data_IF_182252478843
#
_entry.id   IF_182252478843
#
_cell.length_a   1.000
_cell.length_b   1.000
_cell.length_c   1.000
_cell.angle_alpha   90.00
_cell.angle_beta   90.00
_cell.angle_gamma   90.00
#
_symmetry.space_group_name_H-M   'P 1'
#
loop_
_entity.id
_entity.type
_entity.pdbx_description
1 polymer ?
#
# COMPACT_ATOMS: atom_id res chain seq x y z
N UNK A 1 0.49 30.82 -6.05
CA UNK A 1 -0.44 29.50 -6.13
C UNK A 1 -1.37 28.93 -5.37
N UNK A 2 -2.91 29.08 -5.34
CA UNK A 2 -3.70 28.59 -4.01
C UNK A 2 -3.28 27.52 -3.32
N UNK A 3 -3.36 27.55 -1.97
CA UNK A 3 -3.33 26.23 -1.18
C UNK A 3 -3.37 24.90 -1.94
N UNK A 4 -4.99 25.42 -2.14
CA UNK A 4 -5.83 23.62 -2.46
C UNK A 4 -5.48 23.06 -4.25
N UNK A 5 -4.50 24.15 -4.74
CA UNK A 5 -3.72 23.76 -5.99
C UNK A 5 -2.32 22.93 -6.11
N UNK A 6 -2.05 23.41 -4.86
CA UNK A 6 -0.98 22.85 -4.06
C UNK A 6 -0.58 21.61 -3.41
N UNK A 7 -1.77 21.52 -2.96
CA UNK A 7 -2.32 20.29 -1.75
C UNK A 7 -2.73 19.27 -3.16
N UNK A 8 -3.80 19.26 -4.39
CA UNK A 8 -4.13 18.55 -5.38
C UNK A 8 -2.52 18.12 -5.95
N UNK A 9 -1.83 19.20 -6.37
CA UNK A 9 -0.47 18.61 -7.24
C UNK A 9 0.03 17.38 -6.39
N UNK A 10 0.41 17.67 -5.03
CA UNK A 10 1.11 16.89 -3.90
C UNK A 10 0.43 15.62 -4.03
N UNK A 11 -0.91 15.45 -4.00
CA UNK A 11 -1.92 14.28 -4.07
C UNK A 11 -1.62 13.62 -5.47
N UNK A 12 -1.39 14.33 -6.46
CA UNK A 12 -1.10 13.58 -7.08
C UNK A 12 0.27 13.00 -7.37
N UNK A 13 0.96 13.50 -7.18
CA UNK A 13 2.63 12.96 -7.02
C UNK A 13 2.63 11.60 -6.02
N UNK A 14 1.77 11.99 -5.16
CA UNK A 14 1.65 10.93 -3.78
C UNK A 14 0.95 9.76 -4.09
N UNK A 15 -0.17 9.59 -5.78
CA UNK A 15 -0.89 8.61 -5.89
C UNK A 15 -0.15 7.00 -6.06
N UNK A 16 -1.03 6.42 -6.28
CA UNK A 16 -0.78 4.89 -5.80
C UNK A 16 0.40 3.88 -6.91
N UNK A 17 0.12 5.10 -8.56
CA UNK A 17 0.59 5.02 -9.43
C UNK A 17 2.15 5.09 -9.07
N UNK A 18 2.45 6.73 -8.70
CA UNK A 18 3.85 7.00 -8.37
C UNK A 18 4.39 6.05 -7.31
N UNK A 19 3.82 5.98 -6.20
CA UNK A 19 3.97 4.93 -5.14
C UNK A 19 4.94 3.61 -5.58
N UNK A 20 3.87 3.40 -6.56
CA UNK A 20 4.18 2.15 -6.98
C UNK A 20 5.69 1.78 -8.20
N UNK A 21 5.79 2.91 -8.75
CA UNK A 21 6.91 3.27 -9.30
C UNK A 21 8.06 3.15 -8.71
N UNK A 22 8.35 4.14 -7.37
CA UNK A 22 9.55 4.31 -6.40
C UNK A 22 9.47 3.32 -5.56
N UNK A 23 8.27 2.08 -5.54
CA UNK A 23 8.95 1.17 -4.85
C UNK A 23 9.13 0.11 -5.71
N UNK A 24 8.95 -0.21 -7.31
CA UNK A 24 9.29 -0.99 -7.98
C UNK A 24 11.15 -1.00 -8.19
N UNK A 25 10.93 0.62 -8.36
CA UNK A 25 12.45 0.93 -8.55
C UNK A 25 13.51 0.60 -7.04
N UNK A 26 12.37 0.78 -5.94
CA UNK A 26 13.20 0.52 -4.62
C UNK A 26 13.58 -1.00 -4.60
N UNK A 27 12.80 -1.75 -5.25
CA UNK A 27 12.63 -3.08 -5.09
C UNK A 27 13.42 -3.63 -6.10
N UNK A 28 13.88 -3.07 -7.48
CA UNK A 28 14.93 -3.68 -8.09
C UNK A 28 16.22 -3.39 -8.04
N UNK A 29 16.42 -2.35 -7.32
CA UNK A 29 17.94 -1.86 -7.12
C UNK A 29 18.33 -1.34 -5.64
N UNK A 30 18.00 -1.83 -4.73
CA UNK A 30 18.23 -1.79 -3.00
C UNK A 30 18.11 -3.35 -2.91
N UNK A 31 16.84 -3.01 -1.13
CA UNK A 31 16.58 -3.61 -0.57
C UNK A 31 15.40 -4.76 -0.94
N UNK A 32 15.50 -5.82 -1.87
CA UNK A 32 14.54 -6.74 -2.20
C UNK A 32 13.20 -7.26 -1.15
N UNK A 33 14.09 -7.87 -0.24
CA UNK A 33 12.95 -7.94 0.85
C UNK A 33 11.81 -7.34 1.52
N UNK A 34 12.55 -6.05 1.84
CA UNK A 34 11.65 -4.98 2.60
C UNK A 34 10.42 -3.83 1.84
N UNK A 35 11.06 -4.09 0.59
CA UNK A 35 10.57 -3.32 -0.58
C UNK A 35 9.01 -4.37 -1.22
N UNK A 36 9.45 -5.62 -1.39
CA UNK A 36 8.86 -6.48 -1.64
C UNK A 36 7.91 -6.88 -0.66
N UNK A 37 7.72 -7.19 0.30
CA UNK A 37 6.99 -6.77 1.34
C UNK A 37 5.95 -5.66 1.68
N UNK A 38 6.63 -4.23 1.52
CA UNK A 38 6.08 -3.31 1.35
C UNK A 38 4.76 -2.99 -0.37
N UNK A 39 5.62 -3.10 -0.74
CA UNK A 39 4.50 -3.56 -2.12
C UNK A 39 3.59 -4.40 -2.28
N UNK A 40 3.55 -5.78 -1.54
CA UNK A 40 2.70 -6.30 -1.17
C UNK A 40 1.60 -6.47 -0.59
N UNK A 41 2.24 -5.70 0.97
CA UNK A 41 1.28 -5.40 1.57
C UNK A 41 0.07 -4.25 1.10
N UNK A 42 0.91 -3.17 0.10
CA UNK A 42 0.36 -1.74 -0.01
C UNK A 42 -0.64 -2.23 -1.30
N UNK A 43 -0.57 -3.47 -2.34
CA UNK A 43 -1.93 -3.77 -2.83
C UNK A 43 -2.69 -4.83 -2.00
N UNK A 44 -1.99 -5.58 -1.21
CA UNK A 44 -3.10 -6.30 -0.51
C UNK A 44 -4.08 -5.12 0.19
N UNK A 45 -3.67 -3.87 0.87
CA UNK A 45 -4.03 -2.63 1.24
C UNK A 45 -5.23 -1.76 0.32
N UNK A 46 -5.38 -2.16 -0.61
CA UNK A 46 -6.02 -1.47 -1.50
C UNK A 46 -7.42 -1.98 -1.78
N UNK A 47 -7.45 -3.43 -2.03
CA UNK A 47 -8.76 -5.00 -1.70
C UNK A 47 -8.86 -4.58 -0.04
N UNK A 48 -8.59 -4.12 0.83
CA UNK A 48 -8.62 -4.00 2.40
C UNK A 48 -9.44 -3.26 2.60
N UNK A 49 -8.92 -1.69 2.15
CA UNK A 49 -9.53 -0.86 2.13
C UNK A 49 -10.72 -0.45 1.04
N UNK A 50 -10.97 -1.40 0.47
CA UNK A 50 -12.22 -1.41 -0.09
C UNK A 50 -13.63 -1.93 0.91
N UNK A 51 -12.71 -3.23 0.99
CA UNK A 51 -13.93 -3.71 1.89
C UNK A 51 -14.12 -2.59 3.26
N UNK A 52 -13.30 -2.20 3.58
CA UNK A 52 -13.85 -1.57 5.13
C UNK A 52 -14.37 -0.47 4.12
N UNK A 53 -14.14 0.44 3.49
CA UNK A 53 -15.38 1.20 3.05
C UNK A 53 -16.75 1.11 2.29
N UNK A 54 -16.75 -0.62 1.88
CA UNK A 54 -18.12 -0.94 1.88
C UNK A 54 -18.99 -1.19 3.18
N UNK A 55 -17.47 -1.66 4.25
CA UNK A 55 -18.85 -1.57 5.46
C UNK A 55 -19.32 -0.48 6.36
N UNK A 56 -18.46 0.40 6.36
CA UNK A 56 -18.77 1.85 6.79
C UNK A 56 -19.37 2.74 6.03
N UNK A 57 -19.65 2.71 4.69
CA UNK A 57 -20.25 3.41 3.55
C UNK A 57 -20.56 5.07 3.85
N UNK A 58 -19.24 5.61 4.72
CA UNK A 58 -19.73 6.80 5.16
C UNK A 58 -19.25 7.45 3.61
N UNK A 59 -20.37 8.54 2.84
CA UNK A 59 -19.84 8.75 1.69
C UNK A 59 -18.89 10.18 1.59
N UNK A 60 -18.26 10.42 0.72
CA UNK A 60 -17.77 11.36 0.08
C UNK A 60 -18.24 12.89 0.19
N UNK A 61 -17.51 14.06 0.54
CA UNK A 61 -18.56 15.54 0.77
C UNK A 61 -19.04 15.78 -0.76
N UNK A 62 -20.63 15.20 -1.06
CA UNK A 62 -21.33 16.29 -1.89
C UNK A 62 -21.22 17.47 -2.77
N UNK A 63 -19.90 18.23 -2.78
CA UNK A 63 -19.30 19.22 -2.68
C UNK A 63 -18.50 18.45 -4.35
N UNK A 64 -17.73 17.49 -3.99
CA UNK A 64 -16.60 17.06 -4.85
C UNK A 64 -17.70 16.64 -6.09
N UNK A 65 -18.79 15.80 -6.38
CA UNK A 65 -19.23 15.41 -7.35
C UNK A 65 -19.05 14.10 -7.88
N UNK A 66 -18.42 13.77 -6.76
CA UNK A 66 -17.69 12.13 -7.34
C UNK A 66 -18.48 11.14 -6.42
N UNK A 67 -19.22 9.78 -6.43
CA UNK A 67 -19.52 8.93 -6.15
C UNK A 67 -18.36 8.00 -5.45
N UNK A 68 -18.73 7.90 -4.28
CA UNK A 68 -17.51 6.73 -3.29
C UNK A 68 -18.14 7.18 -1.86
N UNK A 69 -17.30 6.20 -1.15
CA UNK A 69 -17.20 6.61 0.38
C UNK A 69 -15.61 7.05 0.51
N UNK A 70 -15.88 8.23 1.36
CA UNK A 70 -14.79 8.67 2.53
C UNK A 70 -14.07 7.67 3.49
N UNK A 71 -14.57 7.25 4.16
CA UNK A 71 -13.89 6.23 5.98
C UNK A 71 -13.61 4.90 5.05
N UNK A 72 -12.40 4.57 5.35
CA UNK A 72 -11.49 5.06 6.06
C UNK A 72 -10.71 5.47 4.42
N UNK A 73 -9.68 6.88 4.75
CA UNK A 73 -8.50 7.11 3.75
C UNK A 73 -7.61 6.60 2.99
N UNK A 74 -8.11 5.83 1.83
CA UNK A 74 -6.94 4.96 0.82
C UNK A 74 -5.77 5.76 0.96
N UNK A 75 -5.47 7.05 0.65
CA UNK A 75 -4.36 7.31 0.25
C UNK A 75 -3.32 7.25 2.08
N UNK A 76 -4.10 7.49 3.17
CA UNK A 76 -3.40 7.36 4.30
C UNK A 76 -3.49 6.11 4.68
N UNK A 77 -4.19 4.97 4.10
CA UNK A 77 -3.97 3.87 4.47
C UNK A 77 -2.53 3.33 3.96
N UNK A 78 -2.78 4.21 2.73
CA UNK A 78 -1.28 2.83 1.80
C UNK A 78 -0.25 3.41 1.78
N UNK A 79 -0.11 4.74 2.22
CA UNK A 79 1.56 5.73 2.74
C UNK A 79 1.42 5.43 4.38
N UNK A 80 0.95 4.83 5.16
CA UNK A 80 0.72 4.26 6.16
C UNK A 80 1.72 2.69 6.31
N UNK A 81 1.21 2.12 5.16
CA UNK A 81 1.31 0.16 4.95
C UNK A 81 2.43 0.97 4.29
N UNK A 82 2.85 1.39 3.23
CA UNK A 82 4.11 1.66 2.61
C UNK A 82 5.23 2.07 3.25
N UNK A 83 5.32 3.57 3.43
CA UNK A 83 6.23 4.33 4.18
C UNK A 83 6.81 3.77 5.80
N UNK A 84 5.80 3.68 6.48
CA UNK A 84 5.54 2.75 7.98
C UNK A 84 6.02 1.32 7.54
N UNK A 85 5.84 0.45 6.98
CA UNK A 85 6.84 -1.02 6.47
C UNK A 85 8.59 -0.56 6.10
N UNK A 86 8.30 0.26 5.73
CA UNK A 86 10.03 0.37 5.06
C UNK A 86 10.55 1.16 6.29
N UNK A 87 10.16 2.21 7.48
CA UNK A 87 10.49 2.76 8.11
C UNK A 87 10.43 1.64 9.06
N UNK A 88 9.53 1.02 9.54
CA UNK A 88 9.88 -0.54 10.27
C UNK A 88 11.27 -1.14 10.36
N UNK A 89 11.41 -1.65 8.99
CA UNK A 89 12.36 -2.66 8.85
C UNK A 89 13.60 -1.65 8.87
N UNK A 90 13.87 -0.63 8.73
CA UNK A 90 15.11 0.49 8.96
C UNK A 90 15.23 0.61 10.38
N UNK A 91 14.39 0.72 11.04
CA UNK A 91 15.04 0.79 12.13
C UNK A 91 15.92 2.39 12.68
N UNK A 92 15.47 3.01 11.93
CA UNK A 92 16.03 4.36 12.67
C UNK A 92 15.72 5.50 12.77
N UNK A 93 15.61 6.29 14.12
CA UNK A 93 15.06 7.32 14.63
C UNK A 93 14.27 8.86 13.67
N UNK A 94 15.38 8.61 12.92
CA UNK A 94 14.88 9.49 12.20
C UNK A 94 13.89 9.71 11.03
N UNK A 95 14.01 8.43 10.33
CA UNK A 95 12.70 7.62 9.51
C UNK A 95 11.67 8.07 10.48
N UNK A 96 11.33 7.04 11.54
CA UNK A 96 10.23 7.54 12.15
C UNK A 96 9.83 8.79 12.30
N UNK A 97 10.70 9.86 12.45
CA UNK A 97 10.50 11.50 12.09
C UNK A 97 10.13 11.61 11.18
N UNK A 98 10.71 11.47 9.81
CA UNK A 98 10.63 11.82 8.62
C UNK A 98 9.03 11.15 7.97
N UNK A 99 8.68 9.93 8.84
CA UNK A 99 7.32 9.39 8.06
C UNK A 99 6.30 10.04 8.87
N UNK A 100 6.22 10.21 10.30
CA UNK A 100 5.16 11.51 10.99
C UNK A 100 4.82 12.60 10.12
N UNK A 101 6.39 13.39 9.69
CA UNK A 101 6.10 14.66 8.73
C UNK A 101 5.25 14.40 7.35
N UNK A 102 5.24 13.02 6.85
CA UNK A 102 5.19 12.93 5.46
C UNK A 102 3.73 12.77 6.06
N UNK A 103 3.26 11.86 6.67
CA UNK A 103 2.06 11.32 6.81
C UNK A 103 1.06 13.04 7.53
N UNK A 104 1.64 13.74 8.21
CA UNK A 104 1.10 15.12 8.87
C UNK A 104 0.83 15.98 7.25
N UNK A 105 1.79 15.82 6.55
CA UNK A 105 1.57 16.80 5.31
C UNK A 105 0.29 16.15 4.40
N UNK A 106 0.48 14.76 4.41
CA UNK A 106 -0.50 14.40 3.50
C UNK A 106 -1.46 14.90 3.96
N UNK A 107 -1.47 14.29 5.26
CA UNK A 107 -3.23 14.41 5.96
C UNK A 107 -3.47 15.95 5.46
N UNK A 108 -2.65 16.98 6.11
CA UNK A 108 -3.43 18.02 5.99
C UNK A 108 -3.67 18.70 4.32
N UNK A 109 -2.96 18.07 3.17
CA UNK A 109 -3.39 18.39 1.77
C UNK A 109 -4.54 17.10 1.57
N UNK A 110 -4.69 16.49 1.83
CA UNK A 110 -6.26 15.96 2.09
C UNK A 110 -7.23 16.71 2.65
N UNK A 111 -7.52 17.60 3.77
CA UNK A 111 -8.14 18.04 4.38
C UNK A 111 -8.63 19.44 3.31
N UNK A 112 -6.77 19.64 2.99
CA UNK A 112 -7.15 20.80 2.25
C UNK A 112 -7.88 20.73 0.98
N UNK A 113 -7.41 19.97 0.49
CA UNK A 113 -8.44 19.68 -0.53
C UNK A 113 -9.74 19.40 -0.70
N UNK A 114 -10.32 19.20 0.66
CA UNK A 114 -11.86 19.08 0.79
C UNK A 114 -12.54 17.62 0.79
N UNK A 115 -11.56 16.26 0.37
CA UNK A 115 -11.63 15.25 0.31
C UNK A 115 -11.63 14.17 1.26
N UNK A 116 -11.24 14.86 2.39
CA UNK A 116 -11.65 13.92 3.54
C UNK A 116 -11.65 14.63 5.29
N UNK A 117 -11.99 14.47 6.03
CA UNK A 117 -11.76 14.92 7.52
C UNK A 117 -11.13 14.15 7.84
N UNK A 118 -10.48 14.66 9.65
CA UNK A 118 -10.06 13.99 10.44
C UNK A 118 -10.10 12.87 10.47
N UNK A 119 -11.21 11.96 11.39
CA UNK A 119 -11.57 10.41 11.64
C UNK A 119 -11.12 9.82 10.64
N UNK A 120 -11.51 10.45 8.70
CA UNK A 120 -11.29 9.84 7.54
C UNK A 120 -9.33 9.08 7.79
N UNK A 121 -8.83 10.29 8.04
CA UNK A 121 -7.22 10.62 7.93
C UNK A 121 -6.84 9.27 9.16
N UNK A 122 -7.39 9.13 10.21
CA UNK A 122 -6.92 8.32 11.29
C UNK A 122 -7.34 7.26 10.85
N UNK A 123 -8.63 7.24 11.04
CA UNK A 123 -9.42 5.69 10.48
C UNK A 123 -7.96 4.77 9.21
N UNK A 124 -7.33 5.97 8.30
CA UNK A 124 -6.66 5.27 7.19
C UNK A 124 -5.11 5.04 7.62
N UNK A 125 -5.01 6.05 8.22
CA UNK A 125 -3.37 5.27 9.07
C UNK A 125 -3.94 4.13 10.36
N UNK A 126 -4.70 3.93 11.07
CA UNK A 126 -4.79 2.98 11.78
C UNK A 126 -5.00 1.68 11.30
N UNK A 127 -6.08 1.56 10.17
CA UNK A 127 -5.78 0.04 9.19
C UNK A 127 -4.55 -0.08 8.77
N UNK A 128 -3.55 0.98 8.46
CA UNK A 128 -2.41 0.81 7.67
C UNK A 128 -1.18 0.09 9.07
N UNK A 129 -1.46 0.50 9.97
CA UNK A 129 -0.69 0.61 11.42
C UNK A 129 -1.05 -1.19 11.44
N UNK A 130 -2.32 -1.47 11.43
CA UNK A 130 -2.64 -2.77 11.79
C UNK A 130 -2.56 -3.87 11.14
N UNK A 131 -2.72 -3.26 9.62
CA UNK A 131 -1.94 -4.24 8.43
C UNK A 131 -0.55 -4.62 8.94
N UNK A 132 0.60 -3.38 9.10
CA UNK A 132 1.91 -3.55 9.57
C UNK A 132 1.83 -4.82 10.75
N UNK A 133 1.41 -3.88 11.29
CA UNK A 133 1.62 -5.35 12.97
C UNK A 133 1.37 -6.27 12.60
N UNK A 134 -0.11 -6.82 11.92
CA UNK A 134 -0.16 -7.88 11.34
C UNK A 134 1.31 -8.77 10.67
N UNK A 135 1.25 -7.93 9.73
CA UNK A 135 2.67 -8.70 8.58
C UNK A 135 4.04 -9.19 9.42
N UNK A 136 4.33 -8.07 10.74
CA UNK A 136 5.33 -7.82 11.78
C UNK A 136 4.92 -9.32 12.52
N UNK A 137 4.08 -9.60 13.08
CA UNK A 137 3.60 -10.67 13.85
C UNK A 137 3.49 -12.00 12.81
N UNK A 138 3.37 -11.98 12.02
CA UNK A 138 2.92 -13.14 10.77
C UNK A 138 4.71 -13.91 10.58
N UNK A 139 5.61 -12.32 10.32
CA UNK A 139 7.04 -12.90 10.04
C UNK A 139 7.74 -13.30 11.72
N UNK A 140 7.07 -12.97 12.66
CA UNK A 140 8.16 -13.49 13.63
C UNK A 140 7.71 -15.11 13.77
N UNK A 141 5.96 -15.42 13.82
CA UNK A 141 4.99 -16.44 13.58
C UNK A 141 6.15 -17.73 13.20
N UNK A 142 6.17 -17.39 11.77
CA UNK A 142 6.26 -17.81 10.50
C UNK A 142 7.86 -17.56 9.88
N UNK A 143 8.50 -18.10 10.50
CA UNK A 143 10.11 -17.69 10.12
C UNK A 143 10.13 -18.48 8.63
N UNK A 144 9.51 -18.99 7.74
CA UNK A 144 9.53 -19.63 6.31
C UNK A 144 9.20 -17.92 5.51
N UNK A 145 8.15 -17.57 5.90
CA UNK A 145 7.47 -16.29 5.41
C UNK A 145 8.33 -15.33 5.26
N UNK A 146 9.10 -15.06 6.73
CA UNK A 146 10.21 -13.95 6.56
C UNK A 146 11.34 -14.63 5.91
N UNK A 147 11.63 -15.83 5.59
CA UNK A 147 12.60 -16.39 4.64
C UNK A 147 12.57 -15.97 3.13
N UNK A 148 10.73 -16.53 3.17
CA UNK A 148 10.54 -16.47 1.92
C UNK A 148 9.45 -15.47 1.68
N UNK A 149 9.80 -14.08 1.51
CA UNK A 149 8.75 -13.32 1.40
C UNK A 149 7.84 -13.17 0.25
N UNK A 150 8.16 -13.67 -1.06
CA UNK A 150 8.31 -13.85 -2.52
C UNK A 150 6.61 -14.74 -2.86
N UNK A 151 6.91 -15.26 -1.67
CA UNK A 151 5.52 -16.20 -1.58
C UNK A 151 4.26 -15.49 -0.80
N UNK A 152 4.61 -14.27 -0.18
CA UNK A 152 3.23 -13.21 0.34
C UNK A 152 1.90 -13.28 -0.42
N UNK A 153 2.27 -12.63 -1.34
CA UNK A 153 1.18 -12.34 -2.35
C UNK A 153 0.40 -13.88 -2.84
N UNK A 154 1.09 -14.91 -3.10
CA UNK A 154 0.26 -16.17 -2.98
C UNK A 154 -0.95 -16.51 -1.67
N UNK A 155 0.02 -16.43 -0.72
CA UNK A 155 -0.79 -16.61 0.22
C UNK A 155 -1.78 -15.80 0.25
N UNK A 156 -1.76 -14.54 0.54
CA UNK A 156 -2.61 -13.41 0.53
C UNK A 156 -3.90 -13.56 -0.56
N UNK A 157 -3.49 -14.33 -1.43
CA UNK A 157 -4.49 -13.85 -3.08
C UNK A 157 -5.87 -14.91 -2.55
N UNK A 158 -5.84 -16.00 -1.54
CA UNK A 158 -7.15 -16.51 -1.35
C UNK A 158 -8.34 -15.78 -0.59
N UNK A 159 -6.83 -15.08 0.34
CA UNK A 159 -7.66 -14.02 1.39
C UNK A 159 -8.43 -12.84 0.49
N UNK A 160 -7.99 -12.27 -0.35
CA UNK A 160 -7.96 -11.32 -1.37
C UNK A 160 -9.22 -12.19 -1.89
N UNK A 161 -9.31 -12.75 -2.59
CA UNK A 161 -9.93 -13.58 -3.67
C UNK A 161 -11.72 -13.55 -2.94
N UNK A 162 -11.26 -14.09 -1.73
CA UNK A 162 -12.90 -13.77 -0.27
C UNK A 162 -13.45 -12.43 -0.32
N UNK A 163 -12.15 -11.17 0.10
CA UNK A 163 -12.74 -10.19 -0.26
C UNK A 163 -13.38 -9.71 -1.52
N UNK A 164 -13.03 -10.09 -2.68
CA UNK A 164 -13.55 -9.60 -3.89
C UNK A 164 -15.09 -10.45 -3.88
N UNK A 165 -15.21 -11.63 -3.37
CA UNK A 165 -16.10 -12.35 -4.24
C UNK A 165 -17.33 -11.59 -3.11
N UNK A 166 -16.67 -11.31 -1.63
CA UNK A 166 -17.80 -10.83 -0.83
C UNK A 166 -18.40 -9.03 -1.27
N UNK A 167 -17.26 -8.41 -1.79
CA UNK A 167 -17.69 -6.97 -2.97
C UNK A 167 -18.09 -6.94 -4.04
N UNK A 168 -18.53 -8.02 -4.70
CA UNK A 168 -18.92 -8.19 -5.81
C UNK A 168 -20.71 -8.20 -5.58
N UNK A 169 -20.57 -9.27 -4.32
CA UNK A 169 -22.26 -9.46 -4.16
C UNK A 169 -22.86 -8.27 -2.95
N UNK A 170 -22.22 -7.02 -3.23
CA UNK A 170 -22.70 -6.18 -2.91
C UNK A 170 -22.56 -4.75 -3.70
N UNK A 171 -22.42 -5.30 -4.98
CA UNK A 171 -22.30 -4.04 -6.16
C UNK A 171 -21.79 -3.01 -6.06
N UNK A 172 -20.45 -2.79 -5.44
CA UNK A 172 -19.52 -1.95 -5.32
C UNK A 172 -18.70 -1.39 -6.48
N UNK A 173 -19.21 -1.49 -7.38
CA UNK A 173 -18.95 -1.13 -8.69
C UNK A 173 -17.80 -0.05 -8.62
N UNK A 174 -17.59 0.97 -8.20
CA UNK A 174 -16.81 1.99 -7.91
C UNK A 174 -15.60 1.73 -7.52
N UNK A 175 -15.29 0.56 -7.19
CA UNK A 175 -14.12 0.14 -6.22
C UNK A 175 -13.59 -1.41 -6.90
N UNK A 176 -14.38 -1.92 -7.87
CA UNK A 176 -13.78 -3.32 -8.69
C UNK A 176 -12.74 -2.97 -9.22
N UNK A 177 -12.38 -2.05 -10.49
CA UNK A 177 -10.81 -2.17 -11.48
C UNK A 177 -9.63 -1.67 -10.27
N UNK A 178 -9.60 -0.87 -9.41
CA UNK A 178 -8.38 -0.87 -8.46
C UNK A 178 -8.19 -2.10 -7.84
N UNK A 179 -9.40 -3.15 -7.38
CA UNK A 179 -9.01 -4.20 -6.36
C UNK A 179 -8.55 -5.53 -7.24
N UNK A 180 -9.26 -5.37 -8.64
CA UNK A 180 -8.55 -6.63 -9.43
C UNK A 180 -7.02 -6.54 -9.86
N UNK A 181 -6.54 -5.08 -9.56
CA UNK A 181 -5.48 -4.75 -10.44
C UNK A 181 -4.35 -4.91 -9.15
N UNK A 182 -4.78 -4.69 -8.06
CA UNK A 182 -3.91 -5.11 -6.99
C UNK A 182 -3.74 -6.91 -6.82
N UNK A 183 -5.21 -7.07 -6.88
CA UNK A 183 -5.09 -9.17 -7.06
C UNK A 183 -4.02 -9.47 -7.86
N UNK A 184 -3.90 -9.36 -9.61
CA UNK A 184 -3.19 -9.30 -10.42
C UNK A 184 -1.69 -8.69 -9.67
N UNK A 185 -1.43 -7.67 -9.30
CA UNK A 185 -0.35 -7.58 -8.77
C UNK A 185 -0.01 -8.22 -7.47
N UNK A 186 -0.61 -8.71 -6.87
CA UNK A 186 -0.05 -9.59 -5.75
C UNK A 186 0.78 -11.06 -6.48
N UNK A 187 -0.07 -11.24 -7.75
CA UNK A 187 0.02 -12.78 -8.13
C UNK A 187 1.54 -12.43 -8.96
N UNK A 188 1.63 -11.48 -10.00
CA UNK A 188 2.38 -11.17 -11.06
C UNK A 188 3.54 -10.92 -9.93
N UNK A 189 3.63 -10.44 -9.47
CA UNK A 189 4.89 -9.75 -8.51
C UNK A 189 5.43 -10.84 -7.98
N UNK A 190 4.83 -11.80 -6.79
CA UNK A 190 5.05 -13.00 -6.11
C UNK A 190 5.64 -14.20 -7.38
N UNK A 191 4.90 -14.31 -8.36
CA UNK A 191 5.63 -15.37 -9.37
C UNK A 191 6.60 -14.76 -9.84
N UNK A 192 6.78 -13.29 -10.37
CA UNK A 192 8.12 -12.79 -10.68
C UNK A 192 9.27 -12.80 -10.00
N UNK A 193 8.94 -12.11 -8.65
CA UNK A 193 9.77 -12.53 -7.55
C UNK A 193 10.66 -14.02 -7.51
N UNK A 194 9.82 -14.91 -7.28
CA UNK A 194 9.77 -16.14 -7.51
C UNK A 194 11.10 -16.84 -8.91
N UNK A 195 10.32 -16.23 -10.14
CA UNK A 195 10.90 -16.86 -10.93
C UNK A 195 12.90 -15.78 -11.04
N UNK A 196 12.87 -14.25 -10.24
CA UNK A 196 14.22 -14.03 -10.20
C UNK A 196 14.88 -14.18 -8.97
N UNK A 197 14.34 -15.02 -8.32
CA UNK A 197 15.45 -15.69 -7.47
C UNK A 197 15.76 -17.42 -7.88
N UNK A 198 15.22 -17.69 -8.80
CA UNK A 198 15.56 -18.61 -9.17
C UNK A 198 16.89 -18.65 -10.57
N UNK A 199 16.20 -17.12 -11.46
CA UNK A 199 16.88 -17.26 -12.06
C UNK A 199 18.18 -16.11 -11.88
N UNK A 200 19.00 -16.34 -10.72
CA UNK A 200 19.88 -15.23 -9.86
C UNK A 200 20.90 -15.33 -11.97
N UNK A 201 21.25 -14.30 -12.05
CA UNK A 201 22.32 -14.16 -13.05
C UNK A 201 23.75 -14.93 -12.20
N UNK A 202 24.54 -15.81 -12.72
CA UNK A 202 25.50 -15.72 -11.88
C UNK A 202 26.74 -15.27 -12.20
N UNK A 203 26.99 -15.15 -10.92
CA UNK A 203 28.23 -13.25 -10.56
C UNK A 203 29.17 -13.82 -11.10
N UNK A 204 29.65 -14.78 -11.99
CA UNK A 204 30.52 -14.86 -12.94
C UNK A 204 30.15 -13.52 -14.07
N UNK A 205 28.85 -13.10 -14.23
CA UNK A 205 28.72 -12.58 -15.61
C UNK A 205 28.28 -11.32 -15.13
N UNK A 206 27.82 -10.44 -13.53
CA UNK A 206 27.75 -9.40 -13.37
C UNK A 206 29.77 -9.09 -13.12
N UNK A 207 30.40 -8.49 -13.62
CA UNK A 207 31.52 -8.44 -13.83
C UNK A 207 32.46 -7.67 -12.32
N UNK A 208 33.02 -7.78 -11.37
CA UNK A 208 33.74 -7.68 -10.39
C UNK A 208 33.48 -6.06 -10.53
N UNK A 209 32.83 -5.08 -10.09
CA UNK A 209 32.80 -3.89 -9.94
C UNK A 209 33.50 -3.93 -8.29
N UNK A 210 34.57 -3.15 -8.44
CA UNK A 210 35.55 -2.84 -7.00
C UNK A 210 34.27 -1.96 -6.47
#
# INVERSE_FOLDING_TARGET
>A
MPLKDVAHALLEWANIQTLTLIVGVGFACFYRKPFGRGITLMLFSVIFNAVLKALWKIPLPLELHIAGWAFPSGHMQGLTVLAGWIIWEWNHRWAWVAGGCLLAVMGACIIAAGYHDLRDILGGIAAGAFMIACLAELNKRCPWINRHPEFLGLLLAPISLGMLYWLNAYDVTIVHYPCIAAFGGLIILSLGWIISAHFEIPSHWVGKTL
#
